data_IF_519183676757
#
_entry.id   IF_519183676757
#
_cell.length_a   1.000
_cell.length_b   1.000
_cell.length_c   1.000
_cell.angle_alpha   90.00
_cell.angle_beta   90.00
_cell.angle_gamma   90.00
#
_symmetry.space_group_name_H-M   'P 1'
#
loop_
_entity.id
_entity.type
_entity.pdbx_description
1 polymer ?
#
# COMPACT_ATOMS: atom_id res chain seq x y z
N UNK A 1 15.63 -7.01 -11.60
CA UNK A 1 15.69 -7.59 -10.17
C UNK A 1 16.33 -7.16 -9.40
N UNK A 2 16.58 -6.24 -8.31
CA UNK A 2 17.95 -6.51 -7.28
C UNK A 2 17.87 -7.82 -6.93
N UNK A 3 19.64 -8.40 -6.19
CA UNK A 3 19.05 -9.82 -5.67
C UNK A 3 19.35 -9.60 -4.39
N UNK A 4 19.74 -10.63 -3.54
CA UNK A 4 19.90 -10.15 -2.17
C UNK A 4 20.56 -11.61 -1.75
N UNK A 5 21.57 -11.88 -1.25
CA UNK A 5 21.98 -13.63 -1.12
C UNK A 5 21.98 -13.00 0.55
N UNK A 6 21.03 -13.85 1.52
CA UNK A 6 21.14 -14.86 2.62
C UNK A 6 21.19 -16.07 3.04
N UNK A 7 22.40 -16.05 4.23
CA UNK A 7 22.66 -17.26 4.65
C UNK A 7 21.54 -17.67 5.92
N UNK A 8 21.22 -18.76 5.79
CA UNK A 8 20.23 -19.06 6.79
C UNK A 8 20.55 -20.37 7.41
N UNK A 9 19.59 -20.91 8.18
CA UNK A 9 19.76 -22.08 9.20
C UNK A 9 18.63 -23.15 9.20
N UNK A 10 18.61 -24.18 9.13
CA UNK A 10 17.58 -25.30 8.83
C UNK A 10 17.34 -25.42 10.61
N UNK A 11 15.77 -24.78 10.45
CA UNK A 11 15.05 -25.75 11.28
C UNK A 11 14.73 -27.25 12.22
N UNK A 12 15.39 -27.73 13.19
CA UNK A 12 14.14 -29.06 13.17
C UNK A 12 13.04 -29.03 14.13
N UNK A 13 13.08 -28.19 14.98
CA UNK A 13 12.23 -28.05 15.67
C UNK A 13 11.18 -27.04 15.07
N UNK A 14 9.47 -28.05 15.21
CA UNK A 14 8.52 -26.70 14.84
C UNK A 14 7.48 -26.92 15.41
N UNK A 15 7.56 -25.70 16.22
CA UNK A 15 6.25 -25.18 17.55
C UNK A 15 6.41 -23.62 17.79
N UNK A 16 5.11 -23.66 18.44
CA UNK A 16 5.06 -21.92 19.03
C UNK A 16 6.09 -21.72 20.69
N UNK A 17 6.64 -22.96 21.04
CA UNK A 17 7.49 -22.28 22.04
C UNK A 17 9.17 -22.04 21.37
N UNK A 18 8.92 -22.88 20.39
CA UNK A 18 10.52 -23.21 19.71
C UNK A 18 10.57 -21.37 18.72
N UNK A 19 9.05 -21.24 18.39
CA UNK A 19 9.42 -20.11 17.79
C UNK A 19 9.21 -18.95 18.49
N UNK A 20 8.94 -18.63 19.87
CA UNK A 20 8.61 -17.98 20.91
C UNK A 20 10.08 -17.51 20.95
N UNK A 21 11.21 -18.72 21.19
CA UNK A 21 12.69 -18.51 21.55
C UNK A 21 13.46 -17.70 21.06
N UNK A 22 13.37 -18.41 19.39
CA UNK A 22 14.09 -17.67 18.42
C UNK A 22 13.67 -16.38 18.48
N UNK A 23 12.47 -16.00 18.65
CA UNK A 23 12.13 -14.12 18.61
C UNK A 23 12.70 -13.38 19.55
N UNK A 24 12.79 -14.39 21.07
CA UNK A 24 14.04 -13.74 21.93
C UNK A 24 15.31 -13.35 21.56
N UNK A 25 15.76 -14.06 20.93
CA UNK A 25 16.88 -14.21 20.36
C UNK A 25 17.16 -13.40 19.12
N UNK A 26 15.82 -12.40 18.87
CA UNK A 26 16.03 -12.06 17.73
C UNK A 26 16.26 -12.57 16.29
N UNK A 27 16.24 -13.63 16.07
CA UNK A 27 15.89 -14.76 14.83
C UNK A 27 14.38 -14.44 14.45
N UNK A 28 14.20 -15.03 13.15
CA UNK A 28 13.17 -14.83 12.48
C UNK A 28 12.54 -15.45 12.39
N UNK A 29 11.19 -16.70 12.58
CA UNK A 29 11.15 -17.97 12.03
C UNK A 29 10.64 -17.86 10.38
N UNK A 30 10.85 -18.47 9.60
CA UNK A 30 11.01 -18.47 8.31
C UNK A 30 9.94 -19.67 7.71
N UNK A 31 9.54 -19.79 6.36
CA UNK A 31 9.30 -20.88 5.63
C UNK A 31 9.25 -20.52 4.49
N UNK A 32 10.11 -21.54 3.78
CA UNK A 32 10.17 -21.52 2.06
C UNK A 32 9.23 -22.50 1.69
N UNK A 33 8.37 -22.23 0.63
CA UNK A 33 7.70 -23.37 -0.06
C UNK A 33 7.73 -22.44 -1.78
N UNK A 34 6.81 -23.41 -2.26
CA UNK A 34 6.61 -23.49 -3.44
C UNK A 34 7.58 -24.66 -4.60
N UNK A 35 8.63 -25.13 -4.13
CA UNK A 35 9.17 -26.20 -4.39
C UNK A 35 8.72 -27.54 -4.20
N UNK A 36 9.41 -28.76 -4.32
CA UNK A 36 9.02 -30.23 -4.06
C UNK A 36 8.78 -29.89 -2.29
N UNK A 37 9.22 -29.18 -1.71
CA UNK A 37 9.25 -29.68 -0.41
C UNK A 37 9.39 -28.31 0.13
N UNK A 38 8.83 -28.30 1.65
CA UNK A 38 8.29 -26.92 2.41
C UNK A 38 9.59 -27.12 2.95
N UNK A 39 10.50 -26.14 3.25
CA UNK A 39 11.91 -25.89 4.27
C UNK A 39 11.30 -25.08 5.21
N UNK A 40 11.00 -25.46 6.93
CA UNK A 40 11.09 -24.06 7.54
C UNK A 40 12.82 -23.81 8.25
N UNK A 41 13.32 -22.68 7.95
CA UNK A 41 14.58 -22.11 8.80
C UNK A 41 14.58 -21.01 9.77
N UNK A 42 14.87 -20.08 9.88
CA UNK A 42 15.39 -18.96 10.58
C UNK A 42 16.85 -18.26 10.17
N UNK A 43 16.36 -16.97 10.35
CA UNK A 43 17.38 -15.86 9.87
C UNK A 43 17.46 -14.94 11.03
N UNK A 44 18.48 -14.26 11.26
CA UNK A 44 19.08 -12.65 12.22
C UNK A 44 17.87 -11.84 11.46
N UNK A 45 17.22 -11.18 12.35
CA UNK A 45 16.21 -10.25 12.03
C UNK A 45 16.78 -8.92 11.41
N UNK A 46 18.07 -8.31 11.51
CA UNK A 46 18.89 -7.66 10.91
C UNK A 46 19.43 -8.09 9.50
N UNK A 47 19.24 -9.14 8.89
CA UNK A 47 19.74 -10.01 7.37
C UNK A 47 18.63 -9.32 6.71
N UNK A 48 17.47 -9.59 7.51
CA UNK A 48 15.83 -9.22 6.89
C UNK A 48 15.88 -7.93 6.34
N UNK A 49 16.32 -7.00 6.94
CA UNK A 49 16.13 -5.81 7.40
C UNK A 49 15.97 -4.98 6.03
N UNK A 50 16.82 -4.99 5.14
CA UNK A 50 17.11 -4.13 3.81
C UNK A 50 16.28 -5.05 2.96
N UNK A 51 15.50 -6.30 3.14
CA UNK A 51 14.39 -6.60 2.45
C UNK A 51 13.14 -6.01 3.05
N UNK A 52 12.67 -5.85 4.33
CA UNK A 52 11.62 -5.82 4.73
C UNK A 52 11.06 -4.33 4.35
N UNK A 53 12.49 -3.44 5.23
CA UNK A 53 12.01 -1.95 4.96
C UNK A 53 12.47 -1.39 3.98
N UNK A 54 12.57 -1.81 2.87
CA UNK A 54 12.77 -1.36 1.79
C UNK A 54 11.58 -1.23 0.81
N UNK A 55 10.65 -0.31 0.06
CA UNK A 55 10.33 -0.72 -1.23
C UNK A 55 10.54 -1.65 -2.34
N UNK A 56 11.44 -1.84 -2.84
CA UNK A 56 12.07 -2.57 -3.50
C UNK A 56 11.71 -3.77 -4.02
N UNK A 57 11.37 -4.86 -4.66
CA UNK A 57 11.20 -6.11 -5.01
C UNK A 57 12.53 -6.83 -4.96
N UNK A 58 12.84 -7.24 -4.26
CA UNK A 58 13.98 -8.60 -4.42
C UNK A 58 14.40 -9.59 -4.80
N UNK A 59 14.81 -10.61 -5.79
CA UNK A 59 15.13 -12.03 -5.86
C UNK A 59 15.97 -12.29 -4.65
N UNK A 60 15.77 -13.06 -3.55
CA UNK A 60 16.49 -13.75 -2.72
C UNK A 60 17.03 -14.62 -2.77
N UNK A 61 18.39 -14.92 -2.96
CA UNK A 61 19.06 -16.21 -2.54
C UNK A 61 19.52 -16.56 -1.04
N UNK A 62 18.67 -17.90 -0.83
CA UNK A 62 18.37 -18.29 0.20
C UNK A 62 19.99 -19.01 -0.22
N UNK A 63 20.87 -18.98 1.09
CA UNK A 63 21.76 -20.33 1.34
C UNK A 63 21.47 -21.46 2.59
N UNK A 64 20.97 -22.27 2.33
CA UNK A 64 20.51 -22.95 3.49
C UNK A 64 21.03 -24.43 3.37
N UNK A 65 22.30 -24.37 4.54
CA UNK A 65 23.05 -25.30 4.56
C UNK A 65 24.11 -26.16 3.52
N UNK A 66 24.09 -24.69 2.87
CA UNK A 66 25.11 -24.56 1.25
C UNK A 66 24.45 -25.20 0.07
N UNK A 67 22.58 -24.91 0.11
CA UNK A 67 22.05 -25.23 -1.20
C UNK A 67 21.50 -24.07 -1.32
N UNK A 68 21.54 -23.62 -2.72
CA UNK A 68 21.31 -21.80 -2.86
C UNK A 68 19.62 -22.01 -3.49
N UNK A 69 18.70 -21.82 -3.38
CA UNK A 69 17.87 -21.54 -3.76
C UNK A 69 17.48 -20.04 -3.87
N UNK A 70 16.54 -19.57 -5.25
CA UNK A 70 16.24 -18.53 -5.65
C UNK A 70 14.53 -18.26 -5.00
N UNK A 71 14.43 -16.95 -4.42
CA UNK A 71 13.14 -17.14 -4.11
C UNK A 71 12.68 -16.07 -3.98
N UNK A 72 11.07 -15.28 -3.88
CA UNK A 72 10.78 -13.89 -3.48
C UNK A 72 10.11 -13.93 -2.17
N UNK A 73 9.94 -12.84 -1.37
CA UNK A 73 9.47 -12.44 -0.56
C UNK A 73 8.00 -12.34 -0.81
N UNK A 74 6.84 -13.33 0.04
CA UNK A 74 5.52 -13.35 -0.54
C UNK A 74 4.51 -12.87 0.78
N UNK A 75 4.85 -13.15 2.30
CA UNK A 75 3.98 -12.53 3.13
C UNK A 75 4.86 -11.98 4.35
N UNK A 76 4.39 -10.70 5.19
CA UNK A 76 5.46 -11.01 6.65
C UNK A 76 4.39 -10.77 7.12
N UNK A 77 4.51 -11.15 8.61
CA UNK A 77 4.19 -10.68 9.71
C UNK A 77 5.25 -10.24 10.76
N UNK A 78 4.00 -8.95 10.93
CA UNK A 78 4.59 -8.00 11.92
C UNK A 78 3.50 -8.06 13.31
N UNK A 79 4.45 -7.53 14.43
CA UNK A 79 4.09 -7.26 15.69
C UNK A 79 3.42 -6.13 15.96
N UNK A 80 1.98 -6.16 16.04
CA UNK A 80 0.69 -4.81 16.18
C UNK A 80 1.37 -3.47 16.98
N UNK A 81 2.43 -3.89 18.08
CA UNK A 81 2.90 -3.24 18.42
C UNK A 81 4.26 -2.53 18.31
N UNK A 82 5.37 -3.45 18.04
CA UNK A 82 6.32 -3.08 18.53
C UNK A 82 6.83 -3.30 16.70
N UNK A 83 6.43 -3.37 15.83
CA UNK A 83 6.88 -3.39 14.27
C UNK A 83 7.75 -4.81 14.21
N UNK A 84 8.05 -5.59 15.15
CA UNK A 84 8.98 -6.18 15.31
C UNK A 84 8.42 -7.92 14.03
N UNK A 85 9.62 -8.04 13.25
CA UNK A 85 8.69 -9.35 12.36
C UNK A 85 8.87 -10.79 13.20
N UNK A 86 7.62 -10.99 13.19
CA UNK A 86 7.23 -11.88 13.96
C UNK A 86 7.08 -13.77 12.58
N UNK A 87 7.19 -13.34 11.42
CA UNK A 87 6.90 -14.55 10.54
C UNK A 87 7.40 -14.26 9.10
N UNK A 88 7.93 -14.70 7.97
CA UNK A 88 8.52 -14.26 6.98
C UNK A 88 7.98 -15.72 5.87
N UNK A 89 7.26 -15.31 5.42
CA UNK A 89 6.79 -16.44 3.63
C UNK A 89 7.79 -16.18 2.70
N UNK A 90 8.67 -17.18 2.19
CA UNK A 90 8.71 -16.84 1.28
C UNK A 90 8.76 -18.31 -0.17
N UNK A 91 8.55 -17.82 -1.08
CA UNK A 91 7.80 -18.65 -2.42
C UNK A 91 9.05 -18.93 -3.17
N UNK A 92 9.41 -19.93 -3.77
CA UNK A 92 10.76 -20.46 -4.57
C UNK A 92 9.87 -20.21 -6.15
N UNK A 93 11.20 -19.42 -6.51
CA UNK A 93 10.89 -19.34 -8.01
C UNK A 93 11.22 -19.92 -8.95
N UNK A 94 11.26 -20.20 -9.97
CA UNK A 94 11.21 -21.00 -10.89
C UNK A 94 11.27 -20.45 -12.38
N UNK A 95 12.26 -20.34 -13.26
CA UNK A 95 12.21 -19.61 -14.70
C UNK A 95 10.98 -19.90 -15.33
N UNK A 96 10.46 -20.75 -15.59
CA UNK A 96 9.03 -20.81 -16.35
C UNK A 96 7.92 -20.86 -15.39
N UNK A 97 7.93 -20.41 -14.76
CA UNK A 97 6.75 -20.19 -14.10
C UNK A 97 6.27 -18.66 -13.23
N UNK A 98 4.77 -18.74 -13.74
CA UNK A 98 4.79 -17.37 -13.32
C UNK A 98 4.55 -17.07 -11.62
N UNK A 99 4.51 -15.89 -11.49
CA UNK A 99 5.10 -15.90 -9.94
C UNK A 99 3.96 -14.00 -9.66
N UNK A 100 3.37 -13.75 -8.70
CA UNK A 100 2.79 -12.92 -8.55
C UNK A 100 2.97 -12.11 -7.06
N UNK A 101 3.56 -10.72 -7.11
CA UNK A 101 4.58 -9.82 -6.79
C UNK A 101 3.89 -8.48 -6.40
N UNK A 102 4.07 -7.78 -5.64
CA UNK A 102 3.56 -7.05 -4.71
C UNK A 102 4.53 -5.76 -5.35
N UNK A 103 4.38 -4.65 -6.78
CA UNK A 103 5.48 -3.59 -7.12
C UNK A 103 5.30 -2.43 -6.98
N UNK A 104 6.14 -1.74 -6.42
CA UNK A 104 5.97 -0.38 -5.86
C UNK A 104 5.71 0.52 -7.13
N UNK A 105 4.98 1.51 -6.74
CA UNK A 105 4.93 3.02 -7.92
C UNK A 105 5.41 3.70 -7.55
N UNK A 106 6.52 4.28 -8.55
CA UNK A 106 7.07 5.42 -8.59
C UNK A 106 6.84 6.08 -8.99
N UNK A 107 6.36 7.58 -8.53
CA UNK A 107 5.53 8.55 -9.76
C UNK A 107 7.25 9.35 -9.83
N UNK A 108 7.09 10.07 -10.79
CA UNK A 108 8.13 11.18 -11.85
C UNK A 108 7.08 12.06 -12.20
N UNK A 109 8.16 13.08 -12.19
CA UNK A 109 7.84 14.47 -12.61
C UNK A 109 7.07 15.59 -11.18
N UNK A 110 6.83 16.17 -11.28
CA UNK A 110 5.08 17.37 -10.90
C UNK A 110 4.02 17.77 -11.24
N UNK A 111 3.16 16.95 -11.06
CA UNK A 111 1.84 17.21 -11.23
C UNK A 111 1.28 19.05 -11.62
N UNK A 112 0.98 19.20 -12.67
CA UNK A 112 0.35 20.92 -13.05
C UNK A 112 -0.52 20.93 -12.04
N UNK A 113 -1.87 19.98 -11.72
CA UNK A 113 -2.77 20.21 -10.90
C UNK A 113 -2.18 20.57 -9.15
N UNK A 114 -0.93 20.05 -8.66
CA UNK A 114 -0.56 20.16 -7.43
C UNK A 114 -0.09 21.74 -7.51
N UNK A 115 0.45 22.47 -8.71
CA UNK A 115 1.24 23.64 -8.59
C UNK A 115 0.07 24.61 -8.73
N UNK A 116 -1.41 23.88 -9.40
CA UNK A 116 -2.50 25.08 -9.04
C UNK A 116 -3.44 24.78 -8.02
N UNK A 117 -2.87 24.04 -7.03
CA UNK A 117 -3.62 24.14 -5.39
C UNK A 117 -4.16 22.88 -5.41
N UNK A 118 -3.82 21.73 -6.14
CA UNK A 118 -4.40 20.77 -6.12
C UNK A 118 -3.80 19.72 -4.93
N UNK A 119 -4.25 18.40 -4.51
CA UNK A 119 -4.16 18.15 -3.57
C UNK A 119 -3.96 16.32 -4.44
N UNK A 120 -2.54 15.83 -3.87
CA UNK A 120 -1.80 14.44 -4.53
C UNK A 120 -2.34 13.76 -4.04
N UNK A 121 -3.40 12.25 -4.61
CA UNK A 121 -3.69 11.53 -4.15
C UNK A 121 -2.86 10.29 -4.41
N UNK A 122 -2.41 9.83 -3.78
CA UNK A 122 -1.73 7.79 -4.16
C UNK A 122 -2.70 7.00 -3.28
N UNK A 123 -3.68 6.59 -4.45
CA UNK A 123 -4.27 5.44 -3.38
C UNK A 123 -3.76 4.04 -3.61
N UNK A 124 -3.21 4.24 -4.48
CA UNK A 124 -1.82 1.97 -4.34
C UNK A 124 -0.70 3.03 -4.35
N UNK A 125 0.22 2.37 -3.03
CA UNK A 125 1.66 2.53 -3.58
C UNK A 125 2.27 1.50 -4.26
N UNK A 126 1.47 0.27 -4.06
CA UNK A 126 2.22 -1.07 -4.78
C UNK A 126 0.98 -1.65 -5.68
N UNK A 127 1.30 -2.65 -6.45
CA UNK A 127 0.05 -3.00 -7.47
C UNK A 127 0.55 -4.61 -7.96
N UNK A 128 -0.25 -5.53 -7.36
CA UNK A 128 -0.40 -6.87 -7.42
C UNK A 128 -0.16 -7.03 -8.85
N UNK A 129 1.03 -8.20 -9.54
CA UNK A 129 1.65 -8.20 -10.38
C UNK A 129 1.90 -9.15 -10.86
N UNK A 130 1.52 -10.18 -11.94
CA UNK A 130 1.59 -11.40 -12.31
C UNK A 130 2.44 -11.18 -13.78
N UNK A 131 3.82 -11.91 -13.68
CA UNK A 131 4.76 -12.34 -14.65
C UNK A 131 5.50 -13.58 -14.28
N UNK A 132 6.32 -13.60 -15.29
CA UNK A 132 7.51 -14.74 -15.49
C UNK A 132 9.32 -13.82 -14.55
N UNK A 133 9.49 -14.65 -13.64
CA UNK A 133 10.61 -13.30 -12.93
C UNK A 133 11.20 -12.51 -13.98
N UNK A 134 11.99 -13.26 -15.06
CA UNK A 134 12.93 -12.47 -16.28
C UNK A 134 11.84 -10.73 -16.54
N UNK A 135 11.03 -11.16 -16.15
CA UNK A 135 10.21 -9.57 -17.02
C UNK A 135 9.40 -9.18 -15.82
N UNK A 136 9.64 -9.04 -14.70
CA UNK A 136 9.21 -8.35 -13.60
C UNK A 136 10.22 -7.04 -13.36
N UNK A 137 9.31 -5.52 -13.29
CA UNK A 137 10.50 -4.43 -13.25
C UNK A 137 10.43 -4.34 -11.94
N UNK A 138 11.64 -3.86 -11.89
CA UNK A 138 12.03 -3.33 -10.17
C UNK A 138 10.99 -2.43 -9.32
N UNK A 139 10.27 -1.33 -10.30
CA UNK A 139 9.55 -0.33 -10.26
C UNK A 139 8.61 0.01 -10.89
N UNK A 140 7.08 0.51 -10.97
CA UNK A 140 6.29 0.95 -12.06
C UNK A 140 6.38 2.24 -11.99
N UNK A 141 6.90 3.05 -12.69
CA UNK A 141 7.50 4.44 -13.13
C UNK A 141 5.83 5.00 -13.83
N UNK A 142 5.15 6.25 -12.95
CA UNK A 142 4.26 6.81 -13.73
C UNK A 142 4.79 8.29 -13.56
N UNK A 143 4.57 9.08 -14.77
CA UNK A 143 4.68 10.15 -15.10
C UNK A 143 3.56 11.04 -14.68
N UNK A 144 3.53 11.88 -13.84
CA UNK A 144 2.58 12.77 -13.26
C UNK A 144 2.41 14.09 -13.68
N UNK A 145 3.00 14.09 -14.38
CA UNK A 145 3.40 15.74 -15.30
C UNK A 145 2.58 16.56 -15.49
N UNK A 146 1.65 16.11 -16.48
CA UNK A 146 0.49 16.26 -17.06
C UNK A 146 -1.22 16.32 -16.63
N UNK A 147 -1.15 15.86 -15.06
CA UNK A 147 -2.08 15.95 -14.40
C UNK A 147 -2.63 16.89 -13.64
N UNK A 148 -4.04 17.16 -14.09
CA UNK A 148 -4.56 18.19 -13.59
C UNK A 148 -5.56 17.87 -12.88
N UNK A 149 -6.23 19.03 -12.06
CA UNK A 149 -6.96 19.04 -10.92
C UNK A 149 -8.35 18.19 -11.39
N UNK A 150 -8.58 16.75 -10.43
CA UNK A 150 -9.50 16.14 -11.29
C UNK A 150 -9.44 14.84 -11.78
N UNK A 151 -8.35 14.82 -12.53
CA UNK A 151 -7.39 13.60 -12.69
C UNK A 151 -7.33 12.71 -12.27
N UNK A 152 -7.11 11.47 -12.98
CA UNK A 152 -7.21 10.29 -12.38
C UNK A 152 -6.27 9.23 -13.11
N UNK A 153 -5.37 8.59 -13.11
CA UNK A 153 -4.63 7.56 -13.47
C UNK A 153 -4.92 6.05 -13.17
N UNK A 154 -5.78 5.14 -14.54
CA UNK A 154 -5.96 3.98 -13.33
C UNK A 154 -5.06 2.60 -13.91
N UNK A 155 -5.07 1.97 -13.92
CA UNK A 155 -4.39 0.46 -14.00
C UNK A 155 -4.76 0.14 -15.04
N UNK A 156 -5.69 0.51 -15.58
CA UNK A 156 -5.54 0.19 -17.57
C UNK A 156 -4.97 0.73 -18.29
N UNK A 157 -4.73 2.26 -17.52
CA UNK A 157 -3.47 2.92 -18.36
C UNK A 157 -1.97 2.84 -18.17
N UNK A 158 -1.73 1.73 -17.84
CA UNK A 158 -0.43 0.98 -17.21
C UNK A 158 -0.39 -0.09 -17.97
N UNK A 159 -1.03 -0.55 -17.99
CA UNK A 159 -0.78 -2.22 -19.21
C UNK A 159 0.50 -1.91 -19.81
N UNK A 160 1.16 -3.51 -19.59
CA UNK A 160 2.46 -3.84 -20.33
C UNK A 160 2.14 -5.44 -21.03
N UNK A 161 2.46 -5.24 -22.18
CA UNK A 161 2.58 -7.07 -23.03
C UNK A 161 3.25 -7.59 -22.39
N UNK A 162 4.66 -6.91 -21.01
CA UNK A 162 5.57 -7.86 -19.95
C UNK A 162 5.02 -8.72 -19.21
N UNK A 163 4.01 -8.58 -18.89
CA UNK A 163 3.30 -8.13 -17.29
C UNK A 163 1.46 -7.91 -17.26
N UNK A 164 1.00 -9.04 -16.52
CA UNK A 164 -0.44 -8.76 -15.95
C UNK A 164 -0.67 -8.20 -14.73
N UNK A 165 -1.74 -6.86 -14.63
CA UNK A 165 -2.00 -7.10 -13.26
C UNK A 165 -3.48 -7.08 -12.75
N UNK A 166 -3.38 -8.27 -12.18
CA UNK A 166 -4.01 -8.66 -11.10
C UNK A 166 -5.45 -7.83 -10.42
N UNK A 167 -5.32 -6.20 -10.49
CA UNK A 167 -6.02 -5.67 -9.53
C UNK A 167 -7.16 -4.99 -10.95
N UNK A 168 -8.15 -4.49 -10.45
CA UNK A 168 -9.20 -3.98 -11.60
C UNK A 168 -8.62 -3.05 -12.00
N UNK A 169 -8.63 -3.07 -13.46
CA UNK A 169 -8.61 -2.26 -14.57
C UNK A 169 -9.27 -0.36 -14.31
N UNK A 170 -10.05 -0.76 -13.65
CA UNK A 170 -10.87 0.77 -12.83
C UNK A 170 -10.66 1.27 -11.90
N UNK A 171 -9.44 0.61 -11.16
CA UNK A 171 -9.04 0.92 -10.09
C UNK A 171 -7.99 2.60 -10.02
N UNK A 172 -8.21 3.20 -9.35
CA UNK A 172 -7.25 4.65 -9.57
C UNK A 172 -6.15 4.46 -8.64
N UNK A 173 -4.73 4.71 -9.62
CA UNK A 173 -3.64 4.36 -8.82
C UNK A 173 -2.94 5.60 -7.99
N UNK A 174 -2.99 6.75 -9.04
CA UNK A 174 -2.84 8.01 -8.19
C UNK A 174 -3.85 9.64 -8.97
N UNK A 175 -3.86 10.62 -8.28
CA UNK A 175 -4.81 11.09 -8.91
C UNK A 175 -4.62 12.83 -8.07
N UNK A 176 -5.29 13.86 -8.56
CA UNK A 176 -5.11 15.47 -7.88
C UNK A 176 -6.46 15.39 -7.70
N UNK A 177 -6.68 15.93 -6.43
CA UNK A 177 -8.11 16.40 -5.97
C UNK A 177 -8.30 17.90 -6.02
N UNK A 178 -9.69 18.48 -5.91
CA UNK A 178 -9.37 19.89 -5.17
C UNK A 178 -9.34 20.31 -3.82
N UNK A 179 -8.08 21.12 -3.06
CA UNK A 179 -7.97 21.05 -1.92
C UNK A 179 -9.44 22.10 -1.46
N UNK A 180 -9.58 21.45 0.27
CA UNK A 180 -11.05 22.11 0.44
C UNK A 180 -11.00 23.84 0.98
N UNK A 181 -9.69 24.22 0.88
CA UNK A 181 -9.42 25.42 1.70
C UNK A 181 -10.07 26.62 -0.20
N UNK A 182 -10.47 25.84 -1.40
CA UNK A 182 -10.15 26.26 -2.38
C UNK A 182 -11.82 26.40 -3.11
N UNK A 183 -12.67 25.40 -2.38
CA UNK A 183 -13.96 25.44 -2.33
C UNK A 183 -14.94 26.90 -1.20
N UNK A 184 -13.79 27.13 0.18
CA UNK A 184 -14.12 28.23 0.48
C UNK A 184 -13.95 29.45 0.18
N UNK A 185 -13.37 29.68 -0.67
CA UNK A 185 -13.12 30.83 -1.35
C UNK A 185 -14.28 31.61 -2.63
N UNK A 186 -14.44 30.43 -3.17
CA UNK A 186 -15.07 30.66 -4.37
C UNK A 186 -17.00 30.75 -3.71
N UNK A 187 -17.06 30.12 -2.44
CA UNK A 187 -18.42 30.54 -1.73
C UNK A 187 -18.61 31.91 -1.18
N UNK A 188 -17.69 32.14 -0.69
CA UNK A 188 -17.45 33.35 -0.36
C UNK A 188 -17.40 34.63 -1.12
N UNK A 189 -16.53 34.56 -2.69
CA UNK A 189 -17.28 35.84 -3.85
C UNK A 189 -18.57 35.65 -3.93
N UNK A 190 -19.45 34.63 -4.19
CA UNK A 190 -20.91 34.40 -4.17
C UNK A 190 -21.57 35.05 -3.14
N UNK A 191 -21.57 35.08 -2.14
CA UNK A 191 -22.44 35.95 -1.38
C UNK A 191 -22.12 37.27 -0.97
N UNK A 192 -21.52 38.28 -1.18
CA UNK A 192 -21.00 39.12 -1.34
C UNK A 192 -21.47 40.27 -2.55
N UNK A 193 -22.26 39.76 -3.35
CA UNK A 193 -23.01 40.13 -4.30
C UNK A 193 -24.58 40.46 -4.02
N UNK A 194 -25.04 40.09 -3.38
CA UNK A 194 -26.72 40.15 -3.12
C UNK A 194 -27.25 41.03 -1.43
N UNK A 195 -26.86 41.88 -1.41
CA UNK A 195 -27.20 42.73 -0.42
C UNK A 195 -27.75 44.25 -0.90
N UNK A 196 -28.80 44.76 -1.02
CA UNK A 196 -28.96 45.66 -1.89
C UNK A 196 -30.32 45.83 -2.16
N UNK A 197 -31.87 46.19 -1.45
CA UNK A 197 -33.04 46.80 -1.08
C UNK A 197 -33.77 46.86 -0.15
N UNK A 198 -34.24 46.86 0.78
CA UNK A 198 -35.11 47.84 1.33
C UNK A 198 -36.49 46.95 1.53
N UNK A 199 -36.94 47.15 2.98
CA UNK A 199 -38.50 46.93 3.06
C UNK A 199 -39.11 46.71 4.61
N UNK A 200 -38.66 47.77 5.57
CA UNK A 200 -39.39 47.48 6.76
C UNK A 200 -40.75 47.30 7.04
N UNK A 201 -41.66 47.45 8.28
CA UNK A 201 -42.08 46.08 8.88
C UNK A 201 -43.63 46.11 9.26
N UNK A 202 -43.85 44.74 9.85
CA UNK A 202 -45.55 44.93 10.56
C UNK A 202 -45.39 43.70 11.33
N UNK A 203 -45.51 44.21 12.81
CA UNK A 203 -46.31 43.64 13.89
C UNK A 203 -47.43 42.40 13.82
N UNK A 204 -47.37 41.51 14.65
CA UNK A 204 -48.18 40.96 15.43
C UNK A 204 -47.99 39.17 15.79
N UNK A 205 -47.37 39.25 17.18
CA UNK A 205 -48.69 39.46 18.55
C UNK A 205 -49.53 37.87 19.06
N UNK A 206 -48.83 37.12 19.78
CA UNK A 206 -49.65 35.93 20.01
C UNK A 206 -49.01 34.71 20.46
N UNK A 207 -49.03 33.75 21.01
CA UNK A 207 -49.52 33.64 22.61
C UNK A 207 -49.35 32.17 23.11
N UNK A 208 -49.24 31.67 24.35
CA UNK A 208 -48.98 30.81 25.04
C UNK A 208 -49.09 29.20 24.90
N UNK A 209 -48.22 28.41 25.02
CA UNK A 209 -48.69 27.92 26.46
C UNK A 209 -48.61 25.81 25.45
N UNK A 210 -48.49 25.19 26.64
CA UNK A 210 -48.34 24.13 27.80
C UNK A 210 -47.40 22.70 27.18
N UNK A 211 -47.21 22.11 27.73
CA UNK A 211 -46.73 21.48 28.97
C UNK A 211 -47.53 20.03 28.21
N UNK A 212 -46.42 19.27 28.94
CA UNK A 212 -46.62 17.57 29.62
C UNK A 212 -46.28 16.39 28.55
N UNK A 213 -45.10 15.97 29.22
CA UNK A 213 -44.50 14.97 30.25
C UNK A 213 -45.18 13.81 29.74
N UNK A 214 -44.64 12.79 30.36
CA UNK A 214 -44.51 11.49 30.56
C UNK A 214 -44.34 10.10 29.61
N UNK A 215 -43.04 9.42 29.90
CA UNK A 215 -42.71 8.13 30.53
C UNK A 215 -43.49 6.90 30.14
N UNK A 216 -42.54 5.88 29.98
CA UNK A 216 -42.64 4.58 30.15
C UNK A 216 -42.79 3.57 28.81
N UNK A 217 -41.83 3.10 28.55
CA UNK A 217 -41.71 1.88 28.39
C UNK A 217 -40.12 1.31 28.11
#
# INVERSE_FOLDING_TARGET
MKSLAISVKKRENVGKSDSKALRNQGKVPCVLYGGEKQVCFYAHENDLRKLVYTPDVFLVDLDIEGTKTSCILQDIQFHPVTDKILHIDFLEVFADKEVTVEIPVVLTGMAIGVRNGGNLLTRRNKIITRAIPGNLPDAIEIDISELKIGMFIYIKDLKSDKYSFLASDNSVVVGVKTARAAIVEEVEEEVEGEEGEEGTPSEGSGDQSTDTAKEDK
#
